data_IF_171944627015
#
_entry.id   IF_171944627015
#
_cell.length_a   1.000
_cell.length_b   1.000
_cell.length_c   1.000
_cell.angle_alpha   90.00
_cell.angle_beta   90.00
_cell.angle_gamma   90.00
#
_symmetry.space_group_name_H-M   'P 1'
#
loop_
_entity.id
_entity.type
_entity.pdbx_description
1 polymer ?
#
# COMPACT_ATOMS: atom_id res chain seq x y z
N UNK A 1 -22.22 21.55 26.34
CA UNK A 1 -20.80 21.51 25.58
C UNK A 1 -20.41 20.35 26.01
N UNK A 2 -20.62 19.04 27.04
CA UNK A 2 -19.57 18.02 27.28
C UNK A 2 -20.12 17.23 26.21
N UNK A 3 -21.47 17.28 25.59
CA UNK A 3 -22.15 16.25 24.38
C UNK A 3 -21.33 16.34 23.43
N UNK A 4 -20.65 17.72 22.87
CA UNK A 4 -20.32 17.96 21.69
C UNK A 4 -19.07 17.40 21.30
N UNK A 5 -18.41 17.21 22.68
CA UNK A 5 -16.75 16.86 22.60
C UNK A 5 -16.90 15.38 22.55
N UNK A 6 -17.91 14.67 23.35
CA UNK A 6 -18.22 13.23 23.21
C UNK A 6 -18.24 12.93 22.26
N UNK A 7 -19.20 13.42 21.00
CA UNK A 7 -19.34 13.33 19.55
C UNK A 7 -18.55 13.28 18.68
N UNK A 8 -17.44 14.67 18.90
CA UNK A 8 -16.08 14.69 17.86
C UNK A 8 -15.17 14.06 18.84
N UNK A 9 -15.29 13.90 19.78
CA UNK A 9 -14.28 12.59 20.13
C UNK A 9 -14.52 11.10 19.56
N UNK A 10 -16.13 10.53 19.60
CA UNK A 10 -16.51 9.21 18.69
C UNK A 10 -16.09 9.20 17.59
N UNK A 11 -16.79 10.86 16.67
CA UNK A 11 -16.04 10.73 15.10
C UNK A 11 -14.40 10.76 14.78
N UNK A 12 -13.82 10.99 15.78
CA UNK A 12 -12.16 11.39 15.92
C UNK A 12 -11.56 9.87 15.35
N UNK A 13 -12.27 8.71 16.77
CA UNK A 13 -11.95 7.60 16.97
C UNK A 13 -12.39 6.79 15.66
N UNK A 14 -13.77 6.97 15.19
CA UNK A 14 -14.50 6.14 14.27
C UNK A 14 -13.24 6.77 12.59
N UNK A 15 -13.07 7.64 13.14
CA UNK A 15 -12.09 7.95 11.26
C UNK A 15 -10.68 7.37 11.41
N UNK A 16 -10.21 7.55 12.73
CA UNK A 16 -8.88 6.50 13.22
C UNK A 16 -8.86 4.67 12.87
N UNK A 17 -10.32 4.43 12.92
CA UNK A 17 -10.32 3.35 12.36
C UNK A 17 -10.43 2.86 11.52
N UNK A 18 -11.21 3.75 10.48
CA UNK A 18 -11.22 3.60 9.05
C UNK A 18 -9.99 3.86 8.48
N UNK A 19 -9.36 4.54 8.79
CA UNK A 19 -7.91 5.33 7.93
C UNK A 19 -6.88 3.75 8.55
N UNK A 20 -7.08 3.16 9.50
CA UNK A 20 -6.28 2.27 9.96
C UNK A 20 -7.11 0.87 9.29
N UNK A 21 -8.21 0.51 8.92
CA UNK A 21 -8.47 -0.23 8.27
C UNK A 21 -8.39 -0.46 7.09
N UNK A 22 -8.40 0.81 6.39
CA UNK A 22 -8.13 1.62 4.71
C UNK A 22 -6.62 0.82 4.40
N UNK A 23 -5.44 1.27 5.60
CA UNK A 23 -4.09 1.04 5.50
C UNK A 23 -3.49 -0.92 5.39
N UNK A 24 -4.69 -1.06 6.42
CA UNK A 24 -4.40 -2.76 6.51
C UNK A 24 -4.91 -3.61 5.50
N UNK A 25 -5.71 -3.07 4.76
CA UNK A 25 -6.44 -3.83 3.40
C UNK A 25 -5.47 -3.60 2.56
N UNK A 26 -5.03 -2.01 2.34
CA UNK A 26 -3.89 -1.79 1.35
C UNK A 26 -2.64 -2.62 1.64
N UNK A 27 -2.24 -2.91 2.37
CA UNK A 27 -0.76 -3.84 3.20
C UNK A 27 -0.85 -5.48 3.29
N UNK A 28 -2.20 -5.91 3.00
CA UNK A 28 -2.46 -6.92 2.87
C UNK A 28 -2.79 -7.32 1.27
N UNK A 29 -2.82 -6.83 0.47
CA UNK A 29 -2.99 -6.49 -1.00
C UNK A 29 -1.74 -6.68 -1.22
N UNK A 30 -0.68 -6.05 -1.15
CA UNK A 30 0.79 -5.85 -1.05
C UNK A 30 1.73 -7.09 -0.83
N UNK A 31 1.19 -7.93 0.67
CA UNK A 31 1.71 -9.18 1.32
C UNK A 31 0.82 -10.37 0.26
N UNK A 32 -0.08 -10.36 -0.63
CA UNK A 32 -0.53 -11.17 -1.28
C UNK A 32 0.19 -11.19 -2.80
N UNK A 33 0.63 -10.25 -3.04
CA UNK A 33 1.28 -9.74 -4.37
C UNK A 33 2.87 -10.29 -4.07
N UNK A 34 3.24 -9.97 -2.85
CA UNK A 34 5.09 -10.57 -2.69
C UNK A 34 4.88 -11.55 -2.16
N UNK A 35 3.97 -12.32 -1.92
CA UNK A 35 4.04 -13.87 -1.32
C UNK A 35 4.92 -14.37 -0.61
N UNK A 36 4.26 -15.63 0.18
CA UNK A 36 5.31 -16.08 1.54
C UNK A 36 6.00 -16.93 1.31
N UNK A 37 7.29 -16.49 1.69
CA UNK A 37 7.97 -15.52 2.16
C UNK A 37 8.27 -14.36 1.94
N UNK A 38 7.89 -13.24 2.04
CA UNK A 38 8.87 -12.08 0.68
C UNK A 38 10.12 -11.38 0.52
N UNK A 39 10.02 -11.21 -0.37
CA UNK A 39 11.54 -11.05 -1.33
C UNK A 39 12.16 -10.32 -0.17
N UNK A 40 13.45 -10.51 -0.14
CA UNK A 40 14.27 -9.39 0.74
C UNK A 40 14.21 -7.99 -0.04
N UNK A 41 13.17 -7.43 0.43
CA UNK A 41 12.80 -5.85 0.42
C UNK A 41 13.18 -4.68 1.34
N UNK A 42 14.27 -4.04 1.05
CA UNK A 42 14.74 -3.34 2.06
C UNK A 42 14.13 -2.55 3.25
N UNK A 43 14.31 -1.25 2.51
CA UNK A 43 13.40 -0.60 3.81
C UNK A 43 12.01 0.23 3.25
N UNK A 44 10.48 -0.03 3.70
CA UNK A 44 9.15 -0.48 3.20
C UNK A 44 8.87 1.70 3.52
N UNK A 45 8.67 2.45 2.46
CA UNK A 45 8.23 3.32 2.82
C UNK A 45 6.97 3.43 2.52
N UNK A 46 5.50 4.24 3.37
CA UNK A 46 4.19 3.68 3.07
C UNK A 46 3.24 5.41 2.85
N UNK A 47 3.08 5.82 2.30
CA UNK A 47 2.39 7.31 1.99
C UNK A 47 0.93 7.33 1.47
N UNK A 48 -0.03 7.67 1.80
CA UNK A 48 -1.35 7.90 1.54
C UNK A 48 -1.85 9.04 0.72
N UNK A 49 -1.78 9.04 -0.69
CA UNK A 49 -1.94 9.65 -1.54
C UNK A 49 -3.34 10.34 -1.51
N UNK A 50 -3.56 11.04 -0.67
CA UNK A 50 -5.01 11.19 -0.33
C UNK A 50 -5.41 12.50 -1.29
N UNK A 51 -4.86 13.37 -1.99
CA UNK A 51 -4.90 13.94 -3.11
C UNK A 51 -4.96 13.67 -4.69
N UNK A 52 -4.63 12.55 -4.36
CA UNK A 52 -4.55 11.08 -5.55
C UNK A 52 -3.40 11.36 -6.10
N UNK A 53 -2.63 10.41 -6.75
CA UNK A 53 -1.55 9.78 -7.43
C UNK A 53 -1.04 10.54 -8.64
N UNK A 54 -0.52 11.32 -8.77
CA UNK A 54 -0.06 12.35 -10.09
C UNK A 54 0.38 11.73 -11.35
N UNK A 55 1.25 10.56 -10.66
CA UNK A 55 1.65 9.49 -11.45
C UNK A 55 0.57 8.36 -12.19
N UNK A 56 -0.77 8.78 -11.71
CA UNK A 56 -1.04 7.17 -12.21
C UNK A 56 -2.58 8.14 -13.24
N UNK A 57 -2.96 7.21 -13.95
CA UNK A 57 -4.18 7.85 -14.81
C UNK A 57 -5.34 8.08 -14.04
N UNK A 58 -5.91 9.49 -14.28
CA UNK A 58 -7.34 9.46 -13.65
C UNK A 58 -7.20 9.91 -11.60
N UNK A 59 -5.73 10.08 -11.70
CA UNK A 59 -5.48 10.50 -10.24
C UNK A 59 -5.85 9.79 -9.05
N UNK A 60 -6.20 8.91 -8.92
CA UNK A 60 -6.74 7.92 -7.66
C UNK A 60 -6.08 8.39 -6.62
N UNK A 61 -6.88 8.52 -5.26
CA UNK A 61 -6.83 8.21 -4.26
C UNK A 61 -6.17 6.66 -3.78
N UNK A 62 -4.38 6.50 -3.42
CA UNK A 62 -3.88 5.67 -3.18
C UNK A 62 -2.78 5.67 -1.93
N UNK A 63 -3.07 4.43 -1.70
CA UNK A 63 -1.56 3.76 -0.57
C UNK A 63 -0.46 3.53 -1.82
N UNK A 64 0.68 4.45 -1.73
CA UNK A 64 1.82 4.20 -2.28
C UNK A 64 2.59 3.49 -1.31
N UNK A 65 3.39 2.28 -1.85
CA UNK A 65 4.34 1.40 -1.26
C UNK A 65 5.15 1.55 -1.75
N UNK A 66 6.49 1.77 -1.11
CA UNK A 66 8.12 1.96 -2.08
C UNK A 66 8.95 1.00 -1.35
N UNK A 67 9.38 0.40 -1.93
CA UNK A 67 10.47 -0.98 -1.48
C UNK A 67 11.76 -0.80 -2.18
N UNK A 68 12.77 0.01 -0.85
CA UNK A 68 14.70 -0.01 -2.01
C UNK A 68 15.51 -0.42 -0.84
N UNK A 69 16.60 -0.41 -1.02
CA UNK A 69 17.17 -1.06 -2.12
C UNK A 69 16.41 -2.28 -2.24
N UNK A 70 15.84 -3.32 -3.37
CA UNK A 70 15.12 -4.87 -3.37
C UNK A 70 16.61 -5.56 -3.68
N UNK A 71 16.26 -6.57 -3.41
CA UNK A 71 17.52 -7.98 -3.80
C UNK A 71 16.90 -8.46 -5.32
N UNK A 72 15.55 -8.06 -5.75
CA UNK A 72 14.72 -8.61 -6.95
C UNK A 72 15.90 -8.05 -8.16
N UNK A 73 16.63 -9.32 -9.03
CA UNK A 73 17.07 -8.90 -10.22
C UNK A 73 16.48 -7.59 -10.86
N UNK A 74 16.91 -6.68 -11.77
CA UNK A 74 16.08 -6.06 -12.86
C UNK A 74 14.98 -4.70 -11.88
N UNK A 75 14.84 -5.30 -10.63
CA UNK A 75 13.65 -4.28 -9.78
C UNK A 75 14.58 -4.24 -8.56
N UNK A 76 15.67 -2.85 -8.73
CA UNK A 76 16.05 -2.36 -7.53
C UNK A 76 15.16 -1.18 -6.67
N UNK A 77 14.13 -1.02 -7.23
CA UNK A 77 13.02 -0.10 -6.70
C UNK A 77 11.73 -0.50 -6.62
N UNK A 78 10.64 -0.80 -5.89
CA UNK A 78 9.35 -1.29 -5.90
C UNK A 78 8.61 -1.03 -5.46
N UNK A 79 7.38 0.21 -6.21
CA UNK A 79 6.27 0.42 -6.03
C UNK A 79 4.92 0.02 -6.47
N UNK A 80 4.18 -0.09 -5.27
CA UNK A 80 3.03 -0.61 -5.19
C UNK A 80 1.82 0.95 -4.98
N UNK A 81 1.25 0.49 -5.93
CA UNK A 81 -0.04 1.40 -5.86
C UNK A 81 -1.42 0.60 -5.20
N UNK A 82 -1.89 0.69 -4.06
CA UNK A 82 -3.17 0.11 -3.84
C UNK A 82 -4.51 1.26 -3.19
N UNK A 83 -5.74 0.96 -3.59
CA UNK A 83 -6.58 1.71 -3.09
C UNK A 83 -6.94 1.91 -1.69
N UNK A 84 -7.33 2.59 -1.10
CA UNK A 84 -7.69 2.49 0.12
C UNK A 84 -9.09 1.26 0.42
N UNK A 85 -9.01 0.66 -0.90
CA UNK A 85 -10.22 -0.23 -0.41
C UNK A 85 -9.57 -1.60 -0.13
N UNK A 86 -7.82 -2.15 -0.57
CA UNK A 86 -7.34 -2.96 -1.19
C UNK A 86 -7.27 -3.53 -2.21
N UNK A 87 -7.53 -2.82 -3.25
CA UNK A 87 -7.59 -3.18 -4.87
C UNK A 87 -6.17 -2.28 -5.24
N UNK A 88 -5.13 -3.52 -5.88
CA UNK A 88 -4.10 -3.14 -6.37
C UNK A 88 -4.45 -1.97 -7.78
N UNK A 89 -4.06 -1.09 -7.52
CA UNK A 89 -4.48 0.25 -9.28
C UNK A 89 -2.54 0.09 -10.29
N UNK A 90 -2.17 0.04 -9.91
CA UNK A 90 -0.30 0.05 -10.50
C UNK A 90 0.39 -0.78 -9.93
N UNK A 91 1.95 -1.31 -10.06
CA UNK A 91 2.50 -1.34 -9.78
C UNK A 91 4.10 -1.41 -11.03
N UNK A 92 5.21 -0.50 -10.25
CA UNK A 92 6.37 -0.95 -11.32
C UNK A 92 7.57 -1.41 -10.19
N UNK A 93 8.17 -2.30 -10.62
CA UNK A 93 7.92 -2.34 -12.46
C UNK A 93 6.20 -3.50 -12.25
N UNK A 94 6.43 -3.23 -13.75
CA UNK A 94 5.14 -3.85 -14.31
C UNK A 94 5.05 -5.46 -14.05
N UNK A 95 6.10 -5.64 -14.68
CA UNK A 95 6.60 -7.30 -14.31
C UNK A 95 7.13 -7.88 -13.14
N UNK A 96 6.56 -7.10 -11.69
CA UNK A 96 7.25 -7.54 -10.39
C UNK A 96 6.60 -8.93 -10.16
N UNK A 97 5.59 -9.18 -10.33
CA UNK A 97 4.63 -10.47 -10.10
C UNK A 97 5.67 -12.02 -10.84
N UNK A 98 5.88 -11.47 -12.23
CA UNK A 98 6.90 -12.42 -13.01
C UNK A 98 8.00 -12.70 -12.29
N UNK A 99 8.77 -11.39 -11.94
CA UNK A 99 10.06 -11.33 -11.13
C UNK A 99 10.07 -12.29 -9.52
N UNK A 100 8.60 -11.99 -9.06
CA UNK A 100 8.99 -12.81 -7.26
C UNK A 100 8.65 -13.88 -7.82
N UNK A 101 7.69 -14.70 -9.09
CA UNK A 101 7.36 -15.99 -8.98
C UNK A 101 9.00 -16.63 -9.72
N UNK A 102 9.42 -15.95 -10.06
CA UNK A 102 10.45 -16.32 -10.59
C UNK A 102 11.71 -16.19 -9.41
N UNK A 103 11.90 -15.95 -8.59
CA UNK A 103 12.37 -15.83 -7.47
C UNK A 103 11.91 -16.96 -6.26
N UNK A 104 10.53 -17.13 -6.54
CA UNK A 104 9.66 -18.27 -5.85
C UNK A 104 9.08 -19.12 -6.41
N UNK A 105 9.99 -20.20 -7.06
CA UNK A 105 8.71 -21.15 -8.19
C UNK A 105 7.96 -21.80 -7.54
N UNK A 106 7.28 -22.01 -6.41
CA UNK A 106 6.59 -22.76 -5.36
C UNK A 106 4.91 -22.05 -4.94
#
# INVERSE_FOLDING_TARGET
>A
MARLFWLTLIAAFAAALLAGASWAAALFAVGTLLGSPPPEMGTQSTVLLWQGAPELRGHPRVWRFAFGPTRIPGAPTVRIYVTPLGRVVEIQPADLEARVQALHPY
#
